data_IF_862906802741
#
_entry.id   IF_862906802741
#
_cell.length_a   1.000
_cell.length_b   1.000
_cell.length_c   1.000
_cell.angle_alpha   90.00
_cell.angle_beta   90.00
_cell.angle_gamma   90.00
#
_symmetry.space_group_name_H-M   'P 1'
#
loop_
_entity.id
_entity.type
_entity.pdbx_description
1 polymer ?
#
# COMPACT_ATOMS: atom_id res chain seq x y z
N UNK A 1 -10.52 -14.25 -6.41
CA UNK A 1 -9.84 -14.95 -5.43
C UNK A 1 -10.93 -15.85 -4.96
N UNK A 2 -12.67 -15.80 -4.88
CA UNK A 2 -13.56 -16.67 -4.77
C UNK A 2 -13.45 -18.04 -5.23
N UNK A 3 -13.37 -17.93 -6.92
CA UNK A 3 -13.03 -19.21 -7.18
C UNK A 3 -12.06 -20.19 -7.39
N UNK A 4 -10.62 -19.55 -6.79
CA UNK A 4 -9.75 -19.84 -6.29
C UNK A 4 -10.08 -20.76 -4.96
N UNK A 5 -11.03 -20.46 -3.99
CA UNK A 5 -11.37 -20.82 -2.83
C UNK A 5 -12.16 -21.94 -2.98
N UNK A 6 -13.16 -22.38 -3.82
CA UNK A 6 -13.60 -22.85 -4.39
C UNK A 6 -12.93 -24.26 -5.10
N UNK A 7 -11.80 -23.71 -5.68
CA UNK A 7 -11.17 -24.92 -6.38
C UNK A 7 -10.20 -25.73 -4.77
N UNK A 8 -9.61 -24.84 -4.17
CA UNK A 8 -9.41 -25.41 -2.77
C UNK A 8 -10.02 -26.52 -2.27
N UNK A 9 -11.66 -25.73 -2.30
CA UNK A 9 -12.64 -27.13 -1.15
C UNK A 9 -12.62 -28.20 -1.75
N UNK A 10 -12.46 -27.93 -3.38
CA UNK A 10 -12.75 -29.06 -3.95
C UNK A 10 -11.71 -29.67 -4.31
N UNK A 11 -10.36 -29.46 -4.09
CA UNK A 11 -9.15 -30.30 -3.91
C UNK A 11 -8.83 -31.37 -3.48
N UNK A 12 -8.54 -32.70 -3.78
CA UNK A 12 -8.38 -34.03 -3.06
C UNK A 12 -6.93 -33.48 -1.99
N UNK A 13 -6.62 -34.40 -1.86
CA UNK A 13 -5.40 -34.30 -0.43
C UNK A 13 -4.14 -34.42 -1.38
N UNK A 14 -4.04 -35.57 -1.92
CA UNK A 14 -2.95 -35.46 -2.99
C UNK A 14 -2.98 -34.67 -4.25
N UNK A 15 -3.85 -33.94 -4.79
CA UNK A 15 -4.25 -33.06 -5.70
C UNK A 15 -3.99 -31.79 -6.00
N UNK A 16 -3.47 -31.27 -7.26
CA UNK A 16 -3.14 -30.37 -7.34
C UNK A 16 -3.71 -29.23 -8.69
N UNK A 17 -3.99 -27.86 -8.84
CA UNK A 17 -4.61 -27.69 -9.23
C UNK A 17 -3.82 -26.32 -10.01
N UNK A 18 -4.32 -25.60 -11.35
CA UNK A 18 -3.52 -24.51 -11.39
C UNK A 18 -5.31 -23.44 -12.27
N UNK A 19 -4.92 -22.47 -11.58
CA UNK A 19 -5.96 -21.37 -11.93
C UNK A 19 -5.32 -19.82 -12.59
N UNK A 20 -6.44 -19.42 -13.51
CA UNK A 20 -5.76 -18.26 -14.09
C UNK A 20 -6.75 -17.23 -14.01
N UNK A 21 -5.16 -16.04 -13.08
CA UNK A 21 -5.83 -14.88 -12.40
C UNK A 21 -4.85 -13.12 -12.85
N UNK A 22 -5.71 -12.15 -12.98
CA UNK A 22 -5.44 -11.35 -13.56
C UNK A 22 -4.48 -10.47 -12.47
N UNK A 23 -3.48 -9.72 -12.14
CA UNK A 23 -2.93 -9.50 -11.56
C UNK A 23 -3.14 -9.04 -10.13
N UNK A 24 -4.38 -8.09 -10.03
CA UNK A 24 -4.88 -7.78 -8.95
C UNK A 24 -5.58 -8.77 -7.79
N UNK A 25 -5.20 -10.28 -7.80
CA UNK A 25 -5.43 -11.09 -7.28
C UNK A 25 -4.28 -11.12 -6.26
N UNK A 26 -3.11 -10.87 -6.84
CA UNK A 26 -1.77 -10.73 -5.97
C UNK A 26 -1.86 -9.69 -4.42
N UNK A 27 -2.31 -8.40 -4.52
CA UNK A 27 -2.38 -7.41 -4.08
C UNK A 27 -3.90 -6.60 -3.38
N UNK A 28 -4.77 -7.12 -4.49
CA UNK A 28 -5.97 -6.66 -3.89
C UNK A 28 -6.42 -6.72 -2.62
N UNK A 29 -6.90 -5.76 -2.17
CA UNK A 29 -7.59 -6.10 -0.47
C UNK A 29 -7.02 -5.35 0.38
N UNK A 30 -7.03 -4.95 1.43
CA UNK A 30 -6.23 -4.20 2.81
C UNK A 30 -5.99 -5.55 3.52
N UNK A 31 -5.26 -5.69 5.17
CA UNK A 31 -4.84 -6.20 6.05
C UNK A 31 -6.17 -6.65 6.63
N UNK A 32 -6.76 -8.19 6.52
CA UNK A 32 -8.15 -7.97 7.14
C UNK A 32 -8.85 -8.45 6.50
N UNK A 33 -8.83 -7.78 4.93
CA UNK A 33 -9.60 -8.13 3.90
C UNK A 33 -9.80 -9.39 3.45
N UNK A 34 -11.18 -9.90 3.08
CA UNK A 34 -11.44 -11.23 2.16
C UNK A 34 -10.23 -11.60 1.27
N UNK A 35 -9.82 -10.74 0.38
CA UNK A 35 -9.16 -11.40 -0.39
C UNK A 35 -7.75 -11.50 0.14
N UNK A 36 -7.09 -10.49 1.19
CA UNK A 36 -5.74 -10.76 2.04
C UNK A 36 -5.92 -12.15 2.70
N UNK A 37 -7.19 -12.84 3.07
CA UNK A 37 -7.48 -13.72 4.16
C UNK A 37 -7.32 -14.77 3.32
N UNK A 38 -7.65 -14.95 2.11
CA UNK A 38 -7.63 -16.03 1.37
C UNK A 38 -6.01 -15.90 1.02
N UNK A 39 -5.61 -15.14 0.66
CA UNK A 39 -3.95 -15.49 0.43
C UNK A 39 -3.24 -16.28 1.28
N UNK A 40 -3.31 -15.15 2.66
CA UNK A 40 -3.04 -15.92 4.16
C UNK A 40 -3.61 -17.83 4.09
N UNK A 41 -4.86 -17.89 4.12
CA UNK A 41 -5.53 -18.94 4.02
C UNK A 41 -4.53 -20.19 3.30
N UNK A 42 -3.77 -19.73 2.17
CA UNK A 42 -3.45 -20.75 0.86
C UNK A 42 -2.21 -20.25 1.64
N UNK A 43 -0.85 -19.63 1.98
CA UNK A 43 -0.08 -19.48 2.68
C UNK A 43 0.59 -20.11 3.66
N UNK A 44 -0.47 -19.78 5.03
CA UNK A 44 -0.49 -20.81 6.26
C UNK A 44 -0.82 -21.65 6.30
N UNK A 45 -1.59 -22.28 5.58
CA UNK A 45 -1.58 -24.11 5.55
C UNK A 45 -0.78 -24.60 4.55
N UNK A 46 0.23 -23.71 3.57
CA UNK A 46 1.22 -24.24 2.83
C UNK A 46 0.94 -24.82 1.53
N UNK A 47 -0.27 -24.04 1.25
CA UNK A 47 -1.04 -24.68 -0.08
C UNK A 47 -0.19 -23.54 -1.30
N UNK A 48 -0.05 -22.88 -1.45
CA UNK A 48 0.36 -21.89 -2.80
C UNK A 48 1.84 -22.69 -2.94
N UNK A 49 1.96 -23.02 -4.19
CA UNK A 49 3.36 -24.18 -4.62
C UNK A 49 3.86 -23.19 -5.40
N UNK A 50 3.38 -22.42 -6.76
CA UNK A 50 3.65 -21.08 -7.59
C UNK A 50 2.73 -20.70 -8.44
N UNK A 51 3.42 -19.17 -8.82
CA UNK A 51 2.71 -18.15 -9.23
C UNK A 51 3.58 -18.26 -10.92
N UNK A 52 3.23 -18.25 -11.61
CA UNK A 52 4.19 -18.14 -13.19
C UNK A 52 2.89 -16.91 -13.73
N UNK A 53 4.10 -16.02 -13.84
CA UNK A 53 3.47 -14.72 -14.74
C UNK A 53 3.78 -15.21 -16.10
N UNK A 54 2.23 -14.72 -17.06
CA UNK A 54 2.41 -15.20 -18.55
C UNK A 54 2.61 -13.91 -18.85
N UNK A 55 2.98 -13.80 -20.09
CA UNK A 55 3.01 -12.87 -21.04
C UNK A 55 1.80 -11.88 -21.66
N UNK A 56 1.95 -10.97 -21.61
CA UNK A 56 0.74 -9.64 -21.97
C UNK A 56 0.19 -10.61 -23.40
N UNK A 57 -1.13 -9.73 -24.04
CA UNK A 57 -1.38 -10.13 -25.18
C UNK A 57 -1.32 -11.23 -25.78
N UNK A 58 -1.63 -12.49 -24.49
CA UNK A 58 -1.53 -13.81 -24.69
C UNK A 58 -3.37 -14.07 -24.81
N UNK A 59 -4.34 -13.44 -24.49
CA UNK A 59 -5.58 -13.99 -24.35
C UNK A 59 -6.21 -13.02 -25.56
N UNK A 60 -7.24 -13.68 -26.22
CA UNK A 60 -8.10 -13.37 -27.52
C UNK A 60 -8.72 -11.67 -26.86
N UNK A 61 -9.41 -11.50 -25.52
CA UNK A 61 -9.95 -10.26 -25.01
C UNK A 61 -9.42 -9.12 -24.47
N UNK A 62 -8.33 -9.54 -23.82
CA UNK A 62 -7.14 -8.74 -22.83
C UNK A 62 -6.02 -8.99 -23.32
N UNK A 63 -5.36 -7.94 -22.82
CA UNK A 63 -3.86 -7.35 -23.88
C UNK A 63 -3.04 -7.47 -22.02
N UNK A 64 -3.84 -7.37 -20.74
CA UNK A 64 -3.39 -7.61 -19.79
C UNK A 64 -2.34 -8.61 -19.33
N UNK A 65 -1.31 -8.52 -17.92
CA UNK A 65 -0.55 -9.49 -17.49
C UNK A 65 -1.79 -10.22 -16.86
N UNK A 66 -1.38 -11.68 -16.62
CA UNK A 66 -2.26 -12.75 -16.40
C UNK A 66 -1.23 -13.60 -15.54
N UNK A 67 -1.83 -14.19 -14.29
CA UNK A 67 -0.73 -15.03 -13.63
C UNK A 67 -1.40 -16.57 -12.89
N UNK A 68 -0.36 -18.03 -13.21
CA UNK A 68 -0.94 -18.84 -12.98
C UNK A 68 -0.65 -19.63 -11.72
N UNK A 69 -1.87 -19.39 -10.70
CA UNK A 69 -1.66 -19.64 -9.32
C UNK A 69 -1.61 -21.27 -9.00
N UNK A 70 -0.45 -21.96 -9.09
CA UNK A 70 -0.78 -23.74 -8.60
C UNK A 70 -0.97 -23.80 -7.23
N UNK A 71 -1.96 -24.67 -6.87
CA UNK A 71 -2.21 -25.28 -5.62
C UNK A 71 -2.33 -26.36 -5.58
N UNK A 72 -1.40 -26.86 -4.22
CA UNK A 72 -1.45 -28.45 -4.12
C UNK A 72 -1.74 -28.44 -2.40
N UNK A 73 -2.62 -29.18 -1.79
CA UNK A 73 -2.59 -29.79 -0.48
C UNK A 73 -0.83 -30.68 -0.49
N UNK A 74 -0.30 -31.28 -1.21
CA UNK A 74 0.96 -32.14 -0.99
C UNK A 74 1.97 -31.37 -1.51
N UNK A 75 2.09 -30.70 -1.37
CA UNK A 75 4.07 -30.19 -1.29
C UNK A 75 5.07 -31.01 -1.58
N UNK A 76 5.95 -31.43 -2.60
CA UNK A 76 7.29 -32.14 -2.38
C UNK A 76 7.93 -31.54 -0.99
N UNK A 77 8.58 -32.28 -0.15
CA UNK A 77 9.23 -31.96 0.92
C UNK A 77 10.53 -30.40 0.80
N UNK A 78 11.24 -30.70 -0.17
CA UNK A 78 11.91 -29.15 -0.94
C UNK A 78 10.93 -28.22 -0.78
N UNK A 79 10.14 -27.91 -0.97
CA UNK A 79 9.01 -26.93 -1.46
C UNK A 79 8.14 -26.79 -0.12
N UNK A 80 8.33 -27.10 0.60
CA UNK A 80 7.59 -26.97 1.84
C UNK A 80 7.92 -25.74 2.72
N UNK A 81 7.23 -24.98 3.15
CA UNK A 81 7.28 -23.59 3.65
C UNK A 81 7.17 -22.60 2.21
N UNK A 82 7.61 -22.73 1.35
CA UNK A 82 8.21 -22.01 0.32
C UNK A 82 6.85 -21.96 -1.10
N UNK A 83 7.09 -20.82 -1.42
CA UNK A 83 6.52 -20.15 -2.78
C UNK A 83 7.38 -19.88 -3.95
N UNK A 84 7.48 -20.69 -5.13
CA UNK A 84 8.03 -20.50 -6.14
C UNK A 84 7.48 -18.73 -7.57
N UNK A 85 7.82 -17.84 -7.64
CA UNK A 85 7.83 -17.07 -8.16
C UNK A 85 7.99 -17.21 -9.91
N UNK A 86 8.04 -16.98 -10.91
CA UNK A 86 8.18 -17.60 -11.99
C UNK A 86 7.77 -16.62 -13.02
N UNK A 87 8.73 -15.54 -13.23
CA UNK A 87 8.67 -14.57 -14.38
C UNK A 87 8.42 -14.98 -15.94
N UNK A 88 7.51 -15.14 -16.42
CA UNK A 88 7.76 -16.16 -17.91
C UNK A 88 7.17 -14.82 -19.16
N UNK A 89 6.87 -13.57 -18.43
CA UNK A 89 6.30 -12.38 -19.20
C UNK A 89 7.80 -12.01 -20.66
N UNK A 90 8.50 -12.39 -20.37
CA UNK A 90 9.46 -12.11 -21.77
C UNK A 90 9.36 -13.86 -22.60
N UNK A 91 8.63 -14.75 -21.97
CA UNK A 91 8.68 -16.57 -22.87
C UNK A 91 7.58 -16.17 -23.87
N UNK A 92 7.41 -15.64 -24.92
CA UNK A 92 6.64 -16.13 -25.75
C UNK A 92 7.55 -16.05 -27.50
N UNK A 93 6.42 -15.91 -28.14
CA UNK A 93 6.74 -16.16 -29.73
C UNK A 93 5.41 -15.35 -30.12
N UNK A 94 6.08 -13.88 -31.62
CA UNK A 94 5.22 -13.62 -31.80
C UNK A 94 4.14 -14.06 -33.01
N UNK A 95 3.20 -13.74 -32.99
CA UNK A 95 1.96 -14.74 -33.87
C UNK A 95 2.10 -13.65 -35.10
N UNK A 96 2.50 -14.48 -36.27
CA UNK A 96 2.54 -13.40 -37.63
C UNK A 96 1.16 -12.77 -37.70
N UNK A 97 -0.11 -13.16 -37.31
CA UNK A 97 -1.40 -12.64 -37.49
C UNK A 97 -1.91 -12.44 -36.16
N UNK A 98 -2.17 -11.37 -35.81
CA UNK A 98 -3.40 -11.48 -34.43
C UNK A 98 -4.67 -11.87 -34.75
N UNK A 99 -5.17 -12.02 -33.10
CA UNK A 99 -6.67 -12.75 -33.42
C UNK A 99 -7.00 -11.92 -31.80
N UNK A 100 -7.91 -10.24 -32.13
CA UNK A 100 -7.82 -9.65 -31.45
C UNK A 100 -6.71 -9.03 -30.80
N UNK A 101 -6.81 -9.21 -29.03
CA UNK A 101 -5.86 -9.03 -28.73
C UNK A 101 -4.85 -9.76 -28.44
N UNK A 102 -4.99 -10.74 -28.78
CA UNK A 102 -3.95 -12.29 -29.31
C UNK A 102 -3.33 -11.82 -30.20
N UNK A 103 -1.64 -11.39 -29.43
CA UNK A 103 -0.38 -10.97 -30.24
C UNK A 103 0.61 -11.66 -30.66
N UNK A 104 0.75 -13.12 -29.25
CA UNK A 104 1.48 -13.86 -28.85
C UNK A 104 1.35 -15.15 -28.69
N UNK A 105 2.14 -16.09 -28.55
CA UNK A 105 1.83 -17.66 -28.44
C UNK A 105 2.89 -18.06 -27.32
N UNK A 106 2.49 -19.18 -26.45
CA UNK A 106 3.97 -19.93 -25.41
C UNK A 106 3.39 -21.28 -26.60
N UNK A 107 4.39 -21.62 -27.16
CA UNK A 107 4.85 -22.74 -27.90
C UNK A 107 5.62 -23.64 -27.11
N UNK A 108 5.13 -24.64 -27.52
CA UNK A 108 5.72 -25.99 -26.74
C UNK A 108 6.83 -25.65 -26.24
N UNK A 109 8.29 -25.30 -27.33
CA UNK A 109 9.25 -24.60 -26.43
C UNK A 109 9.45 -24.01 -25.28
N UNK A 110 8.34 -22.69 -25.59
CA UNK A 110 8.56 -21.72 -24.03
C UNK A 110 7.79 -22.61 -23.02
N UNK A 111 6.82 -23.69 -23.42
CA UNK A 111 6.59 -24.24 -22.46
C UNK A 111 7.42 -25.15 -21.62
N UNK A 112 8.39 -25.45 -22.35
CA UNK A 112 9.07 -26.25 -21.65
C UNK A 112 10.26 -25.62 -21.35
N UNK A 113 10.78 -24.39 -21.34
CA UNK A 113 11.68 -23.81 -20.63
C UNK A 113 11.04 -23.16 -19.60
N UNK A 114 9.37 -23.06 -19.57
CA UNK A 114 8.60 -22.48 -17.86
C UNK A 114 8.63 -24.00 -17.28
N UNK A 115 8.67 -24.79 -17.72
CA UNK A 115 8.57 -26.37 -17.11
C UNK A 115 10.07 -26.53 -16.50
N UNK A 116 10.98 -25.82 -17.01
CA UNK A 116 12.38 -26.28 -16.55
C UNK A 116 12.71 -25.23 -15.18
N UNK A 117 11.91 -24.05 -15.35
CA UNK A 117 12.33 -23.33 -14.76
C UNK A 117 11.15 -23.95 -12.92
N UNK A 118 9.93 -24.15 -13.30
CA UNK A 118 9.57 -24.68 -12.04
C UNK A 118 9.84 -26.17 -11.60
N UNK A 119 10.67 -26.70 -12.42
CA UNK A 119 10.99 -28.11 -11.58
C UNK A 119 12.43 -27.43 -10.89
N UNK A 120 13.19 -26.89 -11.64
CA UNK A 120 14.98 -26.26 -10.89
C UNK A 120 14.74 -25.70 -9.66
N UNK A 121 13.48 -24.54 -9.47
CA UNK A 121 12.95 -24.78 -8.00
C UNK A 121 14.44 -24.26 -7.46
N UNK A 122 14.84 -23.00 -8.40
CA UNK A 122 15.99 -21.68 -7.75
C UNK A 122 15.69 -20.93 -8.05
N UNK A 123 16.78 -20.24 -7.58
CA UNK A 123 17.02 -18.07 -7.93
C UNK A 123 17.35 -18.43 -9.61
N UNK A 124 16.97 -18.67 -10.30
CA UNK A 124 18.17 -18.50 -11.89
C UNK A 124 17.00 -18.06 -12.84
N UNK A 125 17.90 -17.30 -14.03
CA UNK A 125 17.17 -17.14 -15.04
C UNK A 125 17.63 -17.61 -16.12
N UNK A 126 16.69 -18.87 -16.82
CA UNK A 126 16.42 -19.77 -18.26
C UNK A 126 16.57 -18.76 -19.43
N UNK A 127 17.67 -18.80 -20.07
CA UNK A 127 17.04 -18.11 -21.33
C UNK A 127 17.66 -19.39 -22.14
N UNK A 128 17.08 -19.05 -23.48
CA UNK A 128 16.74 -19.56 -24.34
C UNK A 128 16.62 -18.86 -25.97
N UNK A 129 16.87 -19.63 -27.35
CA UNK A 129 16.80 -18.99 -28.43
C UNK A 129 16.07 -19.67 -29.26
N UNK A 130 14.81 -18.95 -29.51
CA UNK A 130 13.95 -19.65 -30.57
C UNK A 130 14.30 -19.91 -31.80
N UNK A 131 13.74 -20.76 -32.68
CA UNK A 131 14.30 -21.17 -34.41
C UNK A 131 14.23 -19.85 -35.13
N UNK A 132 13.47 -18.59 -35.07
CA UNK A 132 14.10 -17.22 -35.41
C UNK A 132 15.01 -16.06 -35.13
N UNK A 133 15.47 -16.94 -34.30
CA UNK A 133 16.80 -16.41 -33.43
C UNK A 133 16.39 -15.25 -32.18
N UNK A 134 15.20 -15.63 -31.76
CA UNK A 134 14.68 -14.19 -30.89
C UNK A 134 14.93 -15.13 -29.45
N UNK A 135 15.86 -14.09 -28.76
CA UNK A 135 15.53 -14.76 -27.29
C UNK A 135 14.91 -14.58 -25.93
N UNK A 136 14.60 -15.61 -25.49
CA UNK A 136 13.29 -15.65 -24.59
C UNK A 136 14.09 -15.96 -23.32
N UNK A 137 13.34 -15.74 -22.05
CA UNK A 137 13.68 -15.82 -20.81
C UNK A 137 12.76 -16.17 -20.09
N UNK A 138 12.57 -16.91 -19.39
CA UNK A 138 12.13 -17.29 -17.88
C UNK A 138 12.73 -16.93 -16.56
N UNK A 139 12.53 -16.29 -15.51
CA UNK A 139 13.05 -16.05 -14.23
C UNK A 139 12.60 -16.51 -13.08
N UNK A 140 13.03 -17.20 -12.42
CA UNK A 140 12.69 -18.09 -10.88
C UNK A 140 13.27 -17.39 -9.57
N UNK A 141 12.24 -17.51 -9.10
CA UNK A 141 12.73 -16.97 -7.30
C UNK A 141 11.86 -17.74 -6.45
N UNK A 142 12.73 -18.06 -5.61
CA UNK A 142 11.72 -19.04 -4.46
C UNK A 142 12.11 -17.81 -2.88
N UNK A 143 10.53 -18.10 -2.65
CA UNK A 143 10.59 -17.22 -1.32
C UNK A 143 9.83 -18.02 -0.39
N UNK A 144 9.81 -17.96 1.39
CA UNK A 144 9.16 -18.09 2.50
C UNK A 144 7.99 -17.80 2.06
N UNK A 145 7.22 -18.45 2.51
CA UNK A 145 5.71 -18.08 2.93
C UNK A 145 5.34 -16.69 3.66
N UNK A 146 6.83 -16.32 5.16
CA UNK A 146 6.42 -15.47 5.94
C UNK A 146 6.91 -14.21 4.93
N UNK A 147 7.79 -14.22 3.85
CA UNK A 147 7.94 -13.01 3.15
C UNK A 147 6.72 -12.07 2.12
N UNK A 148 5.37 -12.81 2.29
CA UNK A 148 4.32 -12.60 1.72
C UNK A 148 3.19 -11.94 2.53
N UNK A 149 3.62 -12.51 4.27
CA UNK A 149 3.18 -11.47 5.42
C UNK A 149 3.35 -10.28 5.88
N UNK A 150 2.71 -9.30 6.37
CA UNK A 150 3.37 -8.47 7.30
C UNK A 150 2.37 -8.14 8.22
N UNK A 151 2.58 -6.93 8.96
CA UNK A 151 2.04 -6.27 10.07
C UNK A 151 1.07 -4.79 9.56
N UNK A 152 0.25 -4.63 9.69
CA UNK A 152 -0.19 -3.38 9.22
C UNK A 152 -0.87 -2.45 10.62
N UNK A 153 0.13 -1.51 11.00
CA UNK A 153 0.07 -1.17 12.57
C UNK A 153 -0.09 0.73 12.37
N UNK A 154 -1.13 0.87 13.07
CA UNK A 154 -1.68 2.10 13.21
C UNK A 154 -1.01 3.06 14.07
N UNK A 155 -0.75 4.66 13.79
CA UNK A 155 0.32 5.31 14.14
C UNK A 155 -0.65 6.20 14.67
N UNK A 156 -0.55 6.52 16.02
CA UNK A 156 -1.27 7.36 16.08
C UNK A 156 -0.12 8.91 16.87
N UNK A 157 -0.78 10.12 16.48
CA UNK A 157 0.22 11.10 16.71
C UNK A 157 -1.05 12.20 17.98
N UNK A 158 -0.39 12.39 19.08
CA UNK A 158 -1.04 13.60 20.13
C UNK A 158 -1.49 15.09 19.14
N UNK A 159 -2.76 14.94 19.47
CA UNK A 159 -3.06 16.47 19.30
C UNK A 159 -2.54 17.88 19.95
N UNK A 160 -2.03 18.62 19.18
CA UNK A 160 -1.22 19.81 19.34
C UNK A 160 -2.78 21.12 19.22
N UNK A 161 -3.00 21.98 20.17
CA UNK A 161 -3.83 23.59 20.02
C UNK A 161 -3.46 24.25 20.40
N UNK A 162 -3.68 25.34 19.52
CA UNK A 162 -3.40 26.81 20.60
C UNK A 162 -4.18 27.19 19.71
N UNK A 163 -4.87 28.75 20.45
CA UNK A 163 -5.83 29.54 20.43
C UNK A 163 -5.71 30.87 19.90
N UNK A 164 -5.98 31.35 19.80
CA UNK A 164 -5.82 33.02 19.04
C UNK A 164 -6.11 33.45 18.25
N UNK A 165 -7.25 34.65 18.98
CA UNK A 165 -8.23 35.13 18.17
C UNK A 165 -9.41 34.16 17.69
N UNK A 166 -10.15 33.00 18.89
CA UNK A 166 -11.00 32.43 18.25
C UNK A 166 -11.90 32.71 17.94
N UNK A 167 -12.68 32.40 16.96
CA UNK A 167 -14.16 32.85 16.34
C UNK A 167 -15.21 31.93 15.88
N UNK A 168 -16.16 32.60 15.88
CA UNK A 168 -17.24 31.26 16.20
C UNK A 168 -17.49 30.60 14.88
N UNK A 169 -17.53 29.11 14.90
CA UNK A 169 -18.06 28.36 13.53
C UNK A 169 -19.22 28.96 13.11
N UNK A 170 -19.33 29.40 11.23
CA UNK A 170 -20.31 29.50 10.76
C UNK A 170 -21.67 28.43 10.94
N UNK A 171 -22.74 29.09 10.95
CA UNK A 171 -24.38 29.00 10.82
C UNK A 171 -24.61 27.73 10.16
N UNK A 172 -24.13 27.63 9.17
CA UNK A 172 -24.01 26.13 8.38
C UNK A 172 -23.56 25.03 9.66
N UNK A 173 -22.26 25.37 10.17
CA UNK A 173 -22.18 24.37 11.47
C UNK A 173 -23.55 24.11 12.14
N UNK A 174 -23.73 22.27 12.68
CA UNK A 174 -25.27 21.93 12.67
C UNK A 174 -24.35 21.35 14.46
N UNK A 175 -24.58 22.64 15.55
CA UNK A 175 -24.35 22.40 16.35
C UNK A 175 -25.51 22.81 17.45
N UNK A 176 -25.79 22.24 18.86
CA UNK A 176 -26.91 22.04 19.60
C UNK A 176 -26.88 24.17 20.12
N UNK A 177 -28.02 24.14 20.63
CA UNK A 177 -28.04 25.57 21.32
C UNK A 177 -27.56 25.57 22.32
N UNK A 178 -27.11 24.76 22.84
CA UNK A 178 -26.34 24.78 24.16
C UNK A 178 -24.90 24.64 23.93
N UNK A 179 -24.43 24.11 22.81
CA UNK A 179 -22.84 24.17 22.27
C UNK A 179 -22.24 25.25 21.79
N UNK A 180 -23.24 25.96 21.15
CA UNK A 180 -23.45 27.35 20.46
C UNK A 180 -23.26 28.36 21.50
N UNK A 181 -24.41 28.60 22.49
CA UNK A 181 -24.06 29.41 23.66
C UNK A 181 -22.75 29.07 24.56
N UNK A 182 -22.39 27.57 24.41
CA UNK A 182 -21.01 27.45 25.63
C UNK A 182 -19.54 28.17 24.75
N UNK A 183 -20.01 27.67 23.56
CA UNK A 183 -18.49 28.32 22.69
C UNK A 183 -18.62 30.03 22.54
N UNK A 184 -19.72 30.03 22.45
CA UNK A 184 -19.52 31.90 22.55
C UNK A 184 -18.83 32.53 23.78
N UNK A 185 -19.48 31.65 25.19
CA UNK A 185 -18.83 31.98 26.57
C UNK A 185 -17.33 31.93 26.08
N UNK A 186 -16.65 30.67 25.27
CA UNK A 186 -15.47 31.02 25.38
C UNK A 186 -14.61 31.84 24.70
N UNK A 187 -15.31 32.41 23.40
CA UNK A 187 -15.04 33.36 22.46
C UNK A 187 -14.99 34.98 23.37
N UNK A 188 -16.27 35.11 23.74
CA UNK A 188 -16.35 36.26 24.17
C UNK A 188 -14.98 36.79 25.57
N UNK A 189 -15.63 35.08 26.68
CA UNK A 189 -14.14 35.69 27.46
C UNK A 189 -13.33 35.98 27.30
N UNK A 190 -12.58 35.05 25.75
CA UNK A 190 -11.26 35.33 25.55
C UNK A 190 -11.01 36.72 25.04
N UNK A 191 -12.06 36.97 24.29
CA UNK A 191 -11.86 38.22 23.59
C UNK A 191 -11.68 39.83 25.15
N UNK A 192 -12.59 39.61 25.99
CA UNK A 192 -12.84 40.05 27.11
C UNK A 192 -11.65 40.65 28.20
N UNK A 193 -10.62 39.44 28.18
CA UNK A 193 -9.84 39.08 29.13
C UNK A 193 -8.69 38.90 28.59
N UNK A 194 -8.05 38.14 26.90
CA UNK A 194 -6.82 37.49 27.02
C UNK A 194 -7.13 38.27 25.13
N UNK A 195 -7.37 39.23 25.08
CA UNK A 195 -7.42 39.59 23.49
C UNK A 195 -6.56 39.48 22.94
N UNK A 196 -5.95 38.95 21.64
CA UNK A 196 -4.57 38.74 21.06
C UNK A 196 -3.59 37.61 21.89
N UNK A 197 -3.81 37.17 22.94
CA UNK A 197 -3.14 36.42 23.58
C UNK A 197 -3.23 35.08 23.17
N UNK A 198 -1.69 34.62 22.62
CA UNK A 198 -1.77 32.73 22.21
C UNK A 198 -1.51 32.15 23.40
N UNK A 199 -2.49 31.51 23.39
CA UNK A 199 -2.41 30.23 24.53
C UNK A 199 -2.94 28.74 24.13
N UNK A 200 -2.35 27.86 24.82
CA UNK A 200 -2.16 26.62 24.66
C UNK A 200 -3.31 25.87 25.36
N UNK A 201 -3.78 25.18 24.61
CA UNK A 201 -5.15 23.90 25.37
C UNK A 201 -5.48 24.47 26.81
N UNK A 202 -4.76 23.88 27.44
CA UNK A 202 -4.90 23.49 28.84
C UNK A 202 -5.56 25.13 29.48
N UNK A 203 -4.53 26.12 29.37
CA UNK A 203 -4.46 27.64 29.58
C UNK A 203 -5.70 28.04 29.25
N UNK A 204 -6.40 28.16 28.15
CA UNK A 204 -7.20 28.53 27.37
C UNK A 204 -8.91 27.85 28.53
N UNK A 205 -8.63 26.73 28.44
CA UNK A 205 -9.94 26.09 29.02
C UNK A 205 -9.71 26.44 30.54
N UNK A 206 -8.76 26.44 31.25
CA UNK A 206 -8.96 26.29 32.91
C UNK A 206 -8.90 28.17 32.97
N UNK A 207 -8.45 28.97 32.44
CA UNK A 207 -8.03 30.82 32.68
C UNK A 207 -9.37 30.91 31.96
N UNK A 208 -10.52 30.72 31.14
CA UNK A 208 -11.74 31.39 30.64
C UNK A 208 -12.75 30.51 31.71
N UNK A 209 -12.59 29.28 31.85
CA UNK A 209 -13.49 28.22 33.29
C UNK A 209 -13.37 29.81 34.48
N UNK A 210 -12.53 29.24 34.75
CA UNK A 210 -12.02 30.18 36.26
C UNK A 210 -12.86 31.58 36.19
N UNK A 211 -12.64 32.33 34.44
CA UNK A 211 -12.84 33.65 34.99
C UNK A 211 -14.36 34.12 34.62
N UNK A 212 -14.90 33.37 34.34
CA UNK A 212 -16.64 33.00 33.04
C UNK A 212 -17.65 32.15 34.21
N UNK A 213 -16.46 31.37 34.90
CA UNK A 213 -17.70 30.58 36.24
C UNK A 213 -18.57 29.45 35.16
N UNK A 214 -17.89 28.76 34.30
CA UNK A 214 -18.48 28.13 33.44
C UNK A 214 -18.21 26.48 33.77
N UNK A 215 -19.58 25.86 33.87
CA UNK A 215 -19.44 24.47 33.60
C UNK A 215 -19.70 24.18 32.39
N UNK A 216 -18.31 23.25 32.23
CA UNK A 216 -18.34 22.74 30.66
C UNK A 216 -18.03 20.78 30.81
N UNK A 217 -19.20 20.40 30.00
CA UNK A 217 -18.71 19.15 29.98
C UNK A 217 -17.50 18.51 28.94
N UNK A 218 -17.25 17.47 28.99
CA UNK A 218 -16.24 16.43 27.99
C UNK A 218 -16.83 16.69 26.46
N UNK A 219 -18.06 16.42 26.27
CA UNK A 219 -17.94 16.74 24.96
C UNK A 219 -18.29 18.05 24.36
N UNK A 220 -18.67 18.77 25.26
CA UNK A 220 -18.51 20.53 24.94
C UNK A 220 -16.87 20.68 24.70
N UNK A 221 -15.76 20.40 25.78
CA UNK A 221 -14.32 20.45 25.62
C UNK A 221 -14.01 20.00 24.16
N UNK A 222 -14.82 18.69 23.28
CA UNK A 222 -14.10 18.13 22.32
C UNK A 222 -14.45 19.05 21.12
N UNK A 223 -15.78 19.59 21.18
CA UNK A 223 -16.57 20.77 20.07
C UNK A 223 -15.65 21.93 20.00
N UNK A 224 -15.20 22.62 21.20
CA UNK A 224 -14.48 23.78 21.17
C UNK A 224 -13.32 23.64 20.84
N UNK A 225 -12.69 22.62 20.64
CA UNK A 225 -11.26 22.03 20.55
C UNK A 225 -11.33 22.50 19.03
N UNK A 226 -12.41 21.03 18.59
CA UNK A 226 -12.72 21.15 16.95
C UNK A 226 -12.66 21.95 16.31
N UNK A 227 -13.24 23.54 16.87
CA UNK A 227 -14.07 24.82 16.10
C UNK A 227 -13.45 25.79 16.55
N UNK A 228 -12.71 25.52 17.58
CA UNK A 228 -12.14 27.10 17.74
C UNK A 228 -10.38 26.59 18.39
N UNK A 229 -10.04 25.81 18.15
CA UNK A 229 -8.40 25.45 18.56
C UNK A 229 -8.04 25.62 17.30
N UNK A 230 -6.72 25.73 16.67
CA UNK A 230 -5.50 26.03 15.72
C UNK A 230 -4.83 24.89 15.57
N UNK A 231 -4.64 23.88 14.84
CA UNK A 231 -3.46 23.38 15.07
C UNK A 231 -1.65 23.61 14.94
N UNK A 232 -1.04 22.99 15.78
CA UNK A 232 0.21 24.24 15.55
C UNK A 232 1.54 22.75 16.24
N UNK A 233 2.14 22.21 15.83
CA UNK A 233 3.03 21.26 15.82
C UNK A 233 3.94 21.39 16.83
N UNK A 234 4.35 22.88 17.00
CA UNK A 234 5.53 22.85 17.89
C UNK A 234 4.75 23.27 19.36
N UNK A 235 3.57 22.96 19.79
CA UNK A 235 3.05 23.29 21.47
C UNK A 235 3.15 21.95 21.94
N UNK A 236 3.00 21.98 23.28
CA UNK A 236 2.43 20.81 24.02
C UNK A 236 1.57 20.06 23.69
N UNK A 237 1.00 18.72 23.90
CA UNK A 237 0.40 17.75 23.23
C UNK A 237 -0.85 18.41 24.23
N UNK A 238 -2.37 18.06 23.49
CA UNK A 238 -3.36 18.62 24.17
C UNK A 238 -3.97 17.17 25.18
N UNK A 239 -4.31 17.46 26.69
CA UNK A 239 -4.76 16.46 27.23
C UNK A 239 -6.46 15.91 27.52
N UNK A 240 -6.34 14.63 27.58
CA UNK A 240 -8.01 14.55 27.89
C UNK A 240 -9.14 15.54 28.78
N UNK A 241 -8.05 15.73 30.06
CA UNK A 241 -8.89 16.51 30.72
C UNK A 241 -8.00 17.65 31.18
N UNK A 242 -8.68 18.71 30.34
CA UNK A 242 -8.05 20.22 30.54
C UNK A 242 -7.60 20.95 31.86
N UNK A 243 -8.74 19.96 32.77
CA UNK A 243 -8.54 20.49 34.37
C UNK A 243 -8.26 19.53 35.46
N UNK A 244 -7.80 19.11 34.90
CA UNK A 244 -7.57 17.76 36.04
C UNK A 244 -5.62 17.65 35.54
N UNK A 245 -4.85 18.42 36.23
CA UNK A 245 -3.28 18.45 36.45
C UNK A 245 -2.84 17.25 36.01
N UNK A 246 -3.31 16.25 37.21
CA UNK A 246 -2.53 14.86 37.41
C UNK A 246 -2.74 13.89 36.09
N UNK A 247 -3.94 14.14 35.63
CA UNK A 247 -4.24 13.20 34.71
C UNK A 247 -3.52 13.63 33.33
N UNK A 248 -2.22 12.36 32.96
CA UNK A 248 -1.25 12.94 31.70
C UNK A 248 -1.57 12.20 30.15
N UNK A 249 -3.05 11.56 30.63
CA UNK A 249 -3.66 11.13 29.18
C UNK A 249 -3.74 12.21 27.89
N UNK A 250 -2.93 11.33 26.65
CA UNK A 250 -3.27 12.57 25.70
C UNK A 250 -4.65 12.34 24.91
N UNK A 251 -4.82 13.77 24.17
CA UNK A 251 -5.97 13.15 22.96
C UNK A 251 -5.40 13.17 21.62
N UNK A 252 -5.18 11.90 20.75
CA UNK A 252 -4.98 11.23 19.67
C UNK A 252 -5.90 12.47 18.34
N UNK A 253 -4.43 12.97 17.73
CA UNK A 253 -5.35 13.35 16.98
C UNK A 253 -5.33 12.92 15.41
N UNK A 254 -6.74 12.43 14.98
CA UNK A 254 -7.44 11.82 13.73
C UNK A 254 -6.95 11.98 12.58
N UNK A 255 -6.61 13.04 12.41
CA UNK A 255 -6.03 13.88 11.01
C UNK A 255 -4.56 13.36 11.03
N UNK A 256 -3.41 13.20 11.90
CA UNK A 256 -2.23 12.78 11.92
C UNK A 256 -1.93 11.24 11.98
N UNK A 257 -3.35 10.90 11.68
CA UNK A 257 -3.06 9.19 12.56
C UNK A 257 -2.84 8.84 10.45
N UNK A 258 -2.01 7.59 10.66
CA UNK A 258 -1.20 7.40 9.60
C UNK A 258 -0.97 5.46 9.98
N UNK A 259 -0.65 4.85 8.60
CA UNK A 259 -0.57 3.60 8.97
C UNK A 259 0.98 3.17 8.46
N UNK A 260 1.52 2.47 8.98
CA UNK A 260 3.18 1.46 8.55
C UNK A 260 2.72 0.14 8.15
N UNK A 261 3.24 -0.39 7.55
CA UNK A 261 3.73 -1.72 6.67
C UNK A 261 5.12 -2.35 6.80
N UNK A 262 4.71 -3.29 8.06
CA UNK A 262 6.13 -3.98 8.31
C UNK A 262 6.37 -5.14 8.21
N UNK A 263 7.26 -5.43 6.86
CA UNK A 263 7.27 -6.97 6.57
C UNK A 263 7.48 -8.35 8.08
N UNK A 264 6.92 -8.81 8.04
CA UNK A 264 6.40 -9.98 9.44
C UNK A 264 7.88 -10.44 9.84
N UNK A 265 9.22 -10.44 9.00
CA UNK A 265 10.48 -11.36 9.12
C UNK A 265 10.73 -9.93 10.10
N UNK A 266 10.36 -8.52 10.10
CA UNK A 266 11.28 -7.44 10.94
C UNK A 266 10.58 -7.11 11.96
N UNK A 267 11.51 -6.84 12.99
CA UNK A 267 11.35 -6.98 14.44
C UNK A 267 10.54 -4.91 14.62
N UNK A 268 9.40 -4.97 14.87
CA UNK A 268 8.37 -3.68 14.98
C UNK A 268 8.91 -2.52 15.48
N UNK A 269 9.50 -2.79 16.81
CA UNK A 269 9.82 -1.63 17.76
C UNK A 269 11.57 -1.01 16.96
N UNK A 270 12.07 -2.08 16.25
CA UNK A 270 13.21 -1.17 15.29
C UNK A 270 12.88 -0.60 13.99
N UNK A 271 12.06 -1.50 13.18
CA UNK A 271 11.31 -0.86 12.32
C UNK A 271 11.02 1.03 12.56
N UNK A 272 10.03 0.93 13.87
CA UNK A 272 9.75 1.69 13.84
C UNK A 272 10.40 3.20 14.53
N UNK A 273 11.86 2.39 15.13
CA UNK A 273 12.42 3.51 15.66
C UNK A 273 13.24 3.79 14.60
N UNK A 274 13.52 3.27 13.46
CA UNK A 274 14.09 4.03 12.29
C UNK A 274 13.71 4.44 11.10
N UNK A 275 12.20 4.10 10.86
CA UNK A 275 11.29 4.47 10.10
C UNK A 275 10.27 5.69 10.26
N UNK A 276 9.73 5.97 11.63
CA UNK A 276 8.69 6.53 12.19
C UNK A 276 9.55 7.57 13.01
N UNK A 277 9.92 7.50 14.29
CA UNK A 277 10.26 8.19 15.35
C UNK A 277 11.53 9.17 14.54
N UNK A 278 12.22 9.19 13.90
CA UNK A 278 12.70 10.59 12.79
C UNK A 278 11.54 11.75 13.09
N UNK A 279 10.29 10.97 11.95
CA UNK A 279 9.24 12.02 12.23
C UNK A 279 8.42 12.28 12.55
N UNK A 280 8.13 11.42 13.27
CA UNK A 280 7.04 11.49 14.71
C UNK A 280 7.78 10.97 15.79
N UNK A 281 8.73 11.74 17.16
CA UNK A 281 8.81 11.19 18.20
C UNK A 281 7.99 10.67 19.15
N UNK A 282 6.77 11.52 18.84
CA UNK A 282 5.72 11.33 19.79
C UNK A 282 4.55 10.29 19.34
N UNK A 283 5.20 9.21 18.70
CA UNK A 283 4.05 8.69 18.09
C UNK A 283 3.40 7.16 19.32
N UNK A 284 2.43 6.87 18.88
CA UNK A 284 2.10 5.62 19.51
C UNK A 284 1.25 4.91 18.38
N UNK A 285 2.00 3.50 18.46
CA UNK A 285 1.28 2.08 18.39
C UNK A 285 -0.45 1.94 18.84
N UNK A 286 -1.24 1.64 18.18
CA UNK A 286 -2.67 1.57 18.37
C UNK A 286 -2.43 0.47 17.88
N UNK A 287 -2.02 -0.83 19.33
CA UNK A 287 -2.00 -2.53 18.67
C UNK A 287 -3.47 -2.96 18.99
N UNK A 288 -4.54 -2.35 19.20
CA UNK A 288 -5.83 -3.23 19.32
C UNK A 288 -6.26 -2.64 17.36
N UNK A 289 -5.79 -1.92 16.83
CA UNK A 289 -5.91 -2.05 15.33
C UNK A 289 -4.79 -2.59 14.46
N UNK A 290 -4.23 -2.90 14.75
CA UNK A 290 -2.74 -4.12 14.04
C UNK A 290 -3.77 -5.12 13.45
N UNK A 291 -3.22 -5.34 12.74
CA UNK A 291 -3.73 -6.75 11.78
C UNK A 291 -2.52 -7.10 10.67
N UNK A 292 -2.56 -8.32 10.67
CA UNK A 292 -2.04 -8.68 9.85
C UNK A 292 -2.53 -9.10 8.35
N UNK A 293 -1.73 -8.62 6.94
CA UNK A 293 -2.27 -8.67 5.78
C UNK A 293 -1.22 -10.04 4.92
N UNK A 294 -1.42 -9.93 4.00
CA UNK A 294 -0.81 -10.95 3.01
C UNK A 294 -0.47 -10.25 1.53
N UNK A 295 0.76 -10.15 1.36
CA UNK A 295 0.31 -9.39 -0.52
C UNK A 295 1.75 -10.00 -1.24
N UNK A 296 1.70 -10.34 -2.41
CA UNK A 296 2.57 -10.96 -3.08
C UNK A 296 3.49 -10.26 -3.89
N UNK A 297 4.18 -9.32 -3.99
CA UNK A 297 4.67 -8.28 -4.35
C UNK A 297 5.56 -8.42 -5.53
N UNK A 298 5.14 -9.29 -6.59
CA UNK A 298 5.18 -9.69 -8.00
C UNK A 298 6.58 -8.68 -8.63
N UNK A 299 5.65 -7.72 -8.66
CA UNK A 299 6.59 -6.90 -9.55
C UNK A 299 7.97 -6.41 -9.14
N UNK A 300 7.85 -6.33 -7.59
CA UNK A 300 9.26 -5.75 -6.72
C UNK A 300 10.00 -6.81 -7.19
N UNK A 301 9.53 -7.96 -6.64
CA UNK A 301 10.40 -9.31 -6.99
C UNK A 301 11.58 -9.17 -7.93
N UNK A 302 10.76 -8.65 -9.80
CA UNK A 302 11.55 -9.29 -10.62
C UNK A 302 11.94 -7.38 -10.97
N UNK A 303 11.88 -6.73 -10.25
CA UNK A 303 11.73 -5.19 -11.22
C UNK A 303 13.45 -4.95 -11.08
N UNK A 304 13.68 -4.62 -11.78
CA UNK A 304 15.10 -4.12 -12.43
C UNK A 304 15.24 -2.53 -13.08
N UNK A 305 16.09 -1.53 -11.89
CA UNK A 305 16.27 -0.70 -11.93
C UNK A 305 16.85 -0.58 -13.35
N UNK A 306 16.66 0.31 -14.61
CA UNK A 306 17.33 0.18 -15.69
C UNK A 306 16.96 2.07 -15.53
N UNK A 307 18.25 2.37 -15.74
CA UNK A 307 18.95 3.72 -15.43
C UNK A 307 18.40 4.61 -16.67
N UNK A 308 17.79 6.07 -16.31
CA UNK A 308 16.98 6.29 -17.87
C UNK A 308 18.08 6.71 -18.62
N UNK A 309 18.46 6.87 -19.63
CA UNK A 309 19.33 7.49 -20.98
C UNK A 309 19.06 8.72 -20.67
N UNK A 310 20.73 9.29 -20.99
CA UNK A 310 21.03 10.82 -20.70
C UNK A 310 20.00 11.67 -21.70
N UNK A 311 19.21 12.58 -21.47
CA UNK A 311 18.59 13.42 -22.68
C UNK A 311 19.35 13.55 -23.48
N UNK A 312 21.01 14.42 -23.52
CA UNK A 312 21.57 14.70 -24.18
C UNK A 312 21.93 13.21 -25.88
N UNK A 313 21.25 11.68 -25.42
CA UNK A 313 21.84 10.86 -26.12
C UNK A 313 20.10 10.77 -26.80
N UNK A 314 18.87 11.01 -26.00
CA UNK A 314 17.59 11.16 -26.41
C UNK A 314 17.86 11.69 -27.74
N UNK A 315 17.96 13.45 -27.43
CA UNK A 315 18.12 14.32 -28.24
C UNK A 315 18.78 13.94 -29.73
N UNK A 316 19.92 13.61 -29.34
CA UNK A 316 20.61 13.03 -30.60
C UNK A 316 20.44 12.01 -31.88
N UNK A 317 19.76 11.10 -30.97
CA UNK A 317 18.42 10.09 -31.80
C UNK A 317 17.63 10.41 -32.47
N UNK A 318 16.58 11.58 -32.03
CA UNK A 318 15.89 12.67 -32.20
C UNK A 318 16.23 13.11 -33.60
N UNK A 319 17.59 13.91 -33.67
CA UNK A 319 18.10 14.66 -34.84
C UNK A 319 18.30 13.28 -35.88
N UNK A 320 18.56 13.05 -35.66
CA UNK A 320 19.18 11.23 -36.63
C UNK A 320 17.86 11.08 -37.03
N UNK A 321 16.84 10.53 -36.37
CA UNK A 321 15.78 10.43 -36.85
C UNK A 321 14.91 11.32 -37.84
N UNK A 322 15.11 12.38 -37.06
CA UNK A 322 14.46 13.88 -38.07
C UNK A 322 14.87 13.70 -39.65
N UNK A 323 16.18 13.79 -39.64
CA UNK A 323 17.42 13.90 -40.66
C UNK A 323 17.10 12.73 -42.00
N UNK A 324 16.69 11.19 -40.90
CA UNK A 324 16.18 10.24 -41.92
C UNK A 324 14.55 10.11 -42.67
N UNK A 325 13.92 11.04 -41.64
CA UNK A 325 12.62 11.65 -42.33
C UNK A 325 12.78 12.13 -43.47
N UNK A 326 13.49 13.43 -43.16
CA UNK A 326 13.86 14.81 -44.28
C UNK A 326 14.41 13.64 -45.56
N UNK A 327 15.24 13.04 -45.53
CA UNK A 327 16.19 12.31 -46.71
C UNK A 327 15.12 11.02 -47.47
N UNK A 328 14.08 10.78 -46.53
CA UNK A 328 12.92 9.73 -46.99
C UNK A 328 12.67 10.77 -47.97
N UNK A 329 11.37 11.79 -47.23
CA UNK A 329 10.74 12.52 -48.24
C UNK A 329 11.78 13.04 -49.20
N UNK A 330 12.60 13.72 -49.33
CA UNK A 330 12.90 13.95 -50.77
C UNK A 330 13.51 12.79 -51.54
N UNK A 331 13.56 11.63 -51.06
CA UNK A 331 13.71 10.29 -52.15
C UNK A 331 12.60 10.50 -53.03
N UNK A 332 11.16 10.79 -52.14
CA UNK A 332 9.93 10.28 -52.67
C UNK A 332 9.23 11.58 -54.17
N UNK A 333 9.76 12.48 -53.65
CA UNK A 333 9.56 13.64 -54.56
C UNK A 333 10.49 13.84 -55.95
N UNK A 334 11.78 13.03 -55.50
CA UNK A 334 12.04 12.58 -57.09
C UNK A 334 12.34 11.84 -57.66
#
# INVERSE_FOLDING_TARGET
MLFLLNGVAKLKDEGRMAIIQNGSSLFKGDAGSGESNIRGYLLEHDWLEAIVQLPNDLFYNTGIATYVWVVTKNKADDRKGKVQLIDASLCFEKRRKSLGSKRVEITDFCRDLIMKAYHGFNDYVYKATTHDGVEIQVESRVKDNDDFKYRKVFIDRPLRLVYENPQMPDDSVKLSEADRMTMKLFVDGYRYYYNGERMLDRDFFQKIKFKAGLKVTKAQVKKIRQYLGTRDENVEPVYEDPFNLTKRTFVWDTELADTEIIPWKEDQDAYLTINVAPFAADYRVDESKTRIGYEIPFTREFYRYTPLRPSSEIFQQLKELERQESEMMESLLH
#
